data_IF_073945685351
#
_entry.id   IF_073945685351
#
_cell.length_a   1.000
_cell.length_b   1.000
_cell.length_c   1.000
_cell.angle_alpha   90.00
_cell.angle_beta   90.00
_cell.angle_gamma   90.00
#
_symmetry.space_group_name_H-M   'P 1'
#
loop_
_entity.id
_entity.type
_entity.pdbx_description
1 polymer ?
#
# COMPACT_ATOMS: atom_id res chain seq x y z
N UNK A 1 -11.32 -6.81 17.92
CA UNK A 1 -9.71 -6.01 19.13
C UNK A 1 -9.57 -4.47 18.19
N UNK A 2 -9.46 -4.13 18.69
CA UNK A 2 -8.61 -2.17 18.73
C UNK A 2 -7.21 -2.42 19.24
N UNK A 3 -6.23 -1.95 18.78
CA UNK A 3 -4.93 -2.06 18.95
C UNK A 3 -4.20 -0.48 18.35
N UNK A 4 -3.73 0.32 18.84
CA UNK A 4 -3.24 1.54 18.67
C UNK A 4 -1.79 1.47 18.08
N UNK A 5 -0.79 2.25 17.85
CA UNK A 5 0.56 2.01 17.49
C UNK A 5 0.74 3.80 17.62
N UNK A 6 2.13 3.77 17.94
CA UNK A 6 2.75 5.07 17.81
C UNK A 6 4.16 4.60 17.89
N UNK A 7 5.07 4.75 16.46
CA UNK A 7 6.43 4.80 17.12
C UNK A 7 7.31 5.86 17.20
N UNK A 8 7.99 4.80 18.38
CA UNK A 8 9.05 6.47 19.36
C UNK A 8 9.70 7.05 18.89
N UNK A 9 9.51 7.01 17.31
CA UNK A 9 10.20 7.97 16.24
C UNK A 9 9.54 9.17 15.94
N UNK A 10 8.21 9.54 16.17
CA UNK A 10 7.11 9.87 15.88
C UNK A 10 6.39 10.59 16.37
N UNK A 11 6.79 11.56 17.17
CA UNK A 11 6.22 12.74 17.82
C UNK A 11 5.41 13.60 16.99
N UNK A 12 4.99 14.68 18.21
CA UNK A 12 4.91 16.04 18.05
C UNK A 12 5.23 16.93 18.08
N UNK A 13 6.43 16.43 18.25
CA UNK A 13 7.47 17.63 18.52
C UNK A 13 8.14 18.28 17.11
N UNK A 14 8.61 19.55 17.15
CA UNK A 14 9.94 20.08 16.04
C UNK A 14 11.41 19.14 15.96
N UNK A 15 11.06 18.86 14.98
CA UNK A 15 12.60 18.00 15.16
C UNK A 15 13.72 19.07 14.33
N UNK A 16 14.91 19.31 14.89
CA UNK A 16 15.42 20.21 14.00
C UNK A 16 17.37 19.14 13.23
N UNK A 17 17.76 19.21 12.58
CA UNK A 17 19.01 18.92 12.13
C UNK A 17 20.32 19.49 11.95
N UNK A 18 21.11 19.32 12.45
CA UNK A 18 22.40 20.53 12.12
C UNK A 18 22.65 20.02 10.37
N UNK A 19 23.10 20.83 10.02
CA UNK A 19 23.79 20.98 8.31
C UNK A 19 25.06 21.68 8.84
N UNK A 20 26.32 20.65 8.95
CA UNK A 20 27.64 21.17 9.94
C UNK A 20 28.44 21.84 8.97
N UNK A 21 28.16 21.73 7.52
CA UNK A 21 28.99 22.63 6.60
C UNK A 21 28.15 23.53 5.31
N UNK A 22 27.43 24.32 5.99
CA UNK A 22 26.47 25.40 4.95
C UNK A 22 27.30 25.79 4.24
N UNK A 23 26.77 25.70 2.37
CA UNK A 23 28.10 26.26 1.53
C UNK A 23 28.21 27.05 1.80
N UNK A 24 27.32 28.56 2.29
CA UNK A 24 27.68 29.40 1.98
C UNK A 24 28.41 30.31 2.83
N UNK A 25 27.90 29.64 4.25
CA UNK A 25 29.24 30.28 5.40
C UNK A 25 30.15 29.00 6.22
N UNK A 26 30.28 28.14 5.53
CA UNK A 26 31.23 27.31 5.65
C UNK A 26 30.78 26.98 7.60
N UNK A 27 29.38 27.93 8.31
CA UNK A 27 29.29 27.52 9.47
C UNK A 27 28.31 26.34 10.00
N UNK A 28 28.07 25.79 11.06
CA UNK A 28 27.08 25.00 11.60
C UNK A 28 25.51 25.37 11.40
N UNK A 29 24.62 25.21 10.53
CA UNK A 29 23.30 25.57 10.20
C UNK A 29 22.49 25.14 11.07
N UNK A 30 20.76 25.13 11.48
CA UNK A 30 20.15 24.27 11.90
C UNK A 30 19.24 24.68 10.65
N UNK A 31 18.16 23.24 10.43
CA UNK A 31 17.38 23.61 9.73
C UNK A 31 16.12 22.24 10.34
N UNK A 32 15.15 23.07 9.81
CA UNK A 32 13.71 22.12 10.49
C UNK A 32 13.71 20.88 9.49
N UNK A 33 13.81 19.40 10.02
CA UNK A 33 13.72 17.91 9.35
C UNK A 33 12.16 17.95 9.47
N UNK A 34 11.37 18.42 10.55
CA UNK A 34 9.87 18.34 10.77
C UNK A 34 9.29 19.01 11.54
N UNK A 35 8.37 19.70 11.34
CA UNK A 35 7.94 21.12 11.64
C UNK A 35 6.87 19.90 13.38
N UNK A 36 6.55 20.74 14.22
CA UNK A 36 5.73 20.39 15.39
C UNK A 36 4.02 19.94 14.84
N UNK A 37 3.71 18.84 15.45
CA UNK A 37 2.13 18.69 15.13
C UNK A 37 1.38 18.23 15.97
N UNK A 38 1.11 19.44 16.63
CA UNK A 38 -0.27 19.10 18.14
C UNK A 38 -1.17 17.92 17.40
N UNK A 39 -1.77 18.27 16.11
CA UNK A 39 -2.70 17.43 16.01
C UNK A 39 -2.42 15.48 15.62
N UNK A 40 -1.47 15.52 15.65
CA UNK A 40 -1.21 13.89 15.46
C UNK A 40 -1.71 12.68 16.35
N UNK A 41 -2.31 11.96 15.80
CA UNK A 41 -3.50 11.11 16.71
C UNK A 41 -2.13 9.74 16.62
N UNK A 42 -2.91 8.63 17.33
CA UNK A 42 -2.12 7.19 17.21
C UNK A 42 -3.05 6.55 16.00
N UNK A 43 -2.03 6.03 15.27
CA UNK A 43 -2.58 5.23 14.47
C UNK A 43 -3.52 4.13 15.05
N UNK A 44 -4.96 3.64 14.49
CA UNK A 44 -6.10 2.87 15.05
C UNK A 44 -5.87 1.65 14.25
N UNK A 45 -6.05 0.28 14.51
CA UNK A 45 -6.67 -0.49 13.70
C UNK A 45 -7.71 -1.60 13.89
N UNK A 46 -8.88 -1.58 13.48
CA UNK A 46 -9.83 -2.59 13.92
C UNK A 46 -9.90 -4.13 13.27
N UNK A 47 -9.73 -4.63 13.89
CA UNK A 47 -9.65 -5.95 14.00
C UNK A 47 -10.83 -7.05 13.86
N UNK A 48 -11.75 -7.57 12.76
CA UNK A 48 -12.82 -8.20 13.09
C UNK A 48 -12.30 -9.98 12.37
N UNK A 49 -12.77 -10.73 13.00
CA UNK A 49 -11.71 -12.12 12.60
C UNK A 49 -12.81 -12.99 13.29
N UNK A 50 -13.47 -14.18 12.24
CA UNK A 50 -14.34 -15.12 11.91
C UNK A 50 -13.30 -16.36 11.75
N UNK A 51 -13.65 -17.83 12.60
CA UNK A 51 -12.80 -18.21 12.46
C UNK A 51 -13.73 -19.91 12.86
N UNK A 52 -13.64 -20.69 11.36
CA UNK A 52 -14.29 -22.29 11.98
C UNK A 52 -12.78 -23.18 11.62
N UNK A 53 -12.88 -23.88 12.49
CA UNK A 53 -11.73 -25.19 12.90
C UNK A 53 -12.79 -26.35 12.77
N UNK A 54 -12.49 -27.40 11.81
CA UNK A 54 -13.20 -28.93 11.62
C UNK A 54 -12.07 -29.85 12.04
N UNK A 55 -12.88 -31.05 12.24
CA UNK A 55 -12.08 -32.53 12.22
C UNK A 55 -13.02 -33.19 11.99
N UNK A 56 -12.65 -34.07 10.53
CA UNK A 56 -14.10 -34.76 9.84
C UNK A 56 -13.69 -35.88 10.15
N UNK A 57 -13.93 -37.41 9.68
CA UNK A 57 -13.35 -38.62 9.12
C UNK A 57 -12.18 -39.08 10.29
N UNK A 58 -12.95 -39.16 11.69
CA UNK A 58 -11.97 -39.64 12.59
C UNK A 58 -10.48 -38.71 12.39
N UNK A 59 -10.39 -37.86 12.44
CA UNK A 59 -8.86 -36.98 12.11
C UNK A 59 -8.19 -37.27 10.67
N UNK A 60 -9.28 -37.70 9.44
CA UNK A 60 -8.11 -37.94 8.49
C UNK A 60 -8.56 -36.37 7.59
N UNK A 61 -9.26 -35.81 7.79
CA UNK A 61 -9.78 -34.59 7.47
C UNK A 61 -9.28 -33.31 8.58
N UNK A 62 -8.79 -32.71 8.62
CA UNK A 62 -8.79 -31.20 9.48
C UNK A 62 -8.22 -30.14 8.78
N UNK A 63 -8.74 -29.00 9.15
CA UNK A 63 -8.43 -27.93 8.80
C UNK A 63 -9.30 -26.38 9.22
N UNK A 64 -8.81 -25.12 8.69
CA UNK A 64 -9.47 -23.91 9.34
C UNK A 64 -10.02 -23.10 8.09
N UNK A 65 -11.25 -22.11 8.33
CA UNK A 65 -11.88 -21.68 7.56
C UNK A 65 -11.56 -20.11 8.52
N UNK A 66 -11.02 -19.44 7.56
CA UNK A 66 -10.43 -17.56 8.74
C UNK A 66 -11.01 -16.88 7.73
N UNK A 67 -11.73 -16.31 8.00
CA UNK A 67 -12.49 -14.69 7.46
C UNK A 67 -12.02 -13.27 8.49
N UNK A 68 -11.35 -12.77 7.67
CA UNK A 68 -10.67 -11.37 8.28
C UNK A 68 -11.33 -9.96 7.65
N UNK A 69 -11.14 -8.92 8.53
CA UNK A 69 -11.54 -7.79 8.05
C UNK A 69 -10.55 -7.03 8.86
N UNK A 70 -9.88 -5.92 8.53
CA UNK A 70 -9.12 -4.92 9.59
C UNK A 70 -9.20 -3.97 8.76
N UNK A 71 -9.70 -3.02 9.46
CA UNK A 71 -9.75 -1.44 9.26
C UNK A 71 -8.79 -0.30 10.21
N UNK A 72 -7.87 -0.06 9.11
CA UNK A 72 -7.16 1.07 9.96
C UNK A 72 -7.08 2.38 9.67
N UNK A 73 -7.29 3.43 10.26
CA UNK A 73 -7.03 4.53 10.20
C UNK A 73 -6.31 5.49 11.04
N UNK A 74 -6.56 6.59 11.19
CA UNK A 74 -5.23 7.64 11.35
C UNK A 74 -3.82 7.04 11.18
N UNK A 75 -3.89 6.42 9.94
CA UNK A 75 -2.20 5.58 9.48
C UNK A 75 -1.52 7.19 9.46
N UNK A 76 -0.35 7.25 9.88
CA UNK A 76 1.12 7.78 9.79
C UNK A 76 1.78 7.71 8.53
N UNK A 77 2.40 8.83 8.37
CA UNK A 77 3.05 9.21 7.28
C UNK A 77 3.64 10.61 7.02
N UNK A 78 5.06 11.00 6.26
CA UNK A 78 5.79 12.22 6.12
C UNK A 78 4.58 12.20 4.35
N UNK A 79 3.94 13.25 4.87
CA UNK A 79 3.74 14.39 3.75
C UNK A 79 4.10 15.36 3.47
N UNK A 80 4.68 15.51 2.06
CA UNK A 80 5.00 16.72 1.11
C UNK A 80 4.32 17.82 1.07
N UNK A 81 4.53 19.08 1.73
CA UNK A 81 4.53 19.95 2.20
C UNK A 81 5.05 21.19 0.96
N UNK A 82 4.34 22.64 0.84
CA UNK A 82 5.00 23.61 0.26
C UNK A 82 6.44 23.73 0.58
N UNK A 83 7.59 24.09 -0.07
CA UNK A 83 8.93 23.92 -0.06
C UNK A 83 8.97 25.40 0.89
N UNK A 84 8.23 26.52 0.37
CA UNK A 84 8.08 27.44 0.69
C UNK A 84 8.09 27.88 2.37
N UNK A 85 7.02 27.30 2.64
CA UNK A 85 7.45 26.89 4.27
C UNK A 85 8.25 26.44 5.09
N UNK A 86 9.44 26.24 4.58
CA UNK A 86 11.01 26.24 5.56
C UNK A 86 11.12 24.40 5.57
N UNK A 87 10.32 23.79 5.24
CA UNK A 87 10.59 22.30 5.21
C UNK A 87 9.55 21.56 4.12
N UNK A 88 10.51 20.43 3.27
CA UNK A 88 9.49 19.62 2.88
C UNK A 88 8.76 18.59 2.55
N UNK A 89 8.52 18.31 4.01
CA UNK A 89 7.75 17.17 4.25
C UNK A 89 6.99 17.36 6.14
N UNK A 90 5.89 16.78 6.39
CA UNK A 90 6.02 16.97 7.67
C UNK A 90 4.98 15.34 7.97
N UNK A 91 5.08 15.41 9.11
CA UNK A 91 4.27 14.08 9.47
C UNK A 91 3.09 14.28 10.03
N UNK A 92 2.23 13.38 9.24
CA UNK A 92 0.67 13.70 9.43
C UNK A 92 -0.42 12.22 9.70
N UNK A 93 -1.27 12.02 9.97
CA UNK A 93 -2.24 11.49 9.85
C UNK A 93 -3.08 11.14 8.55
N UNK A 94 -2.25 10.60 7.32
CA UNK A 94 -2.80 10.82 6.28
C UNK A 94 -3.80 10.43 5.32
N UNK A 95 -3.68 8.47 6.21
CA UNK A 95 -4.60 8.11 5.40
C UNK A 95 -5.36 6.81 6.28
N UNK A 96 -6.56 5.70 5.42
CA UNK A 96 -6.91 4.93 6.14
C UNK A 96 -6.92 3.79 4.96
N UNK A 97 -7.11 2.52 5.53
CA UNK A 97 -7.53 1.69 4.51
C UNK A 97 -8.31 0.74 5.45
N UNK A 98 -8.99 -0.20 4.66
CA UNK A 98 -9.15 -1.56 4.93
C UNK A 98 -8.60 -2.95 4.08
N UNK A 99 -8.31 -3.82 5.10
CA UNK A 99 -7.62 -4.89 4.57
C UNK A 99 -9.06 -6.07 5.39
N UNK A 100 -9.18 -7.07 4.06
CA UNK A 100 -10.21 -8.75 4.66
C UNK A 100 -9.53 -9.54 3.44
N UNK A 101 -9.91 -10.81 3.86
CA UNK A 101 -9.49 -11.53 3.18
C UNK A 101 -9.80 -13.19 3.89
N UNK A 102 -9.77 -13.98 3.26
CA UNK A 102 -10.18 -15.43 3.50
C UNK A 102 -8.95 -16.13 4.03
N UNK A 103 -8.58 -16.68 4.87
CA UNK A 103 -7.78 -17.82 4.85
C UNK A 103 -8.05 -19.07 4.77
N UNK A 104 -7.52 -19.89 3.93
CA UNK A 104 -7.93 -22.33 4.38
C UNK A 104 -6.90 -22.48 4.26
N UNK A 105 -6.79 -23.19 5.33
CA UNK A 105 -5.52 -24.68 5.53
C UNK A 105 -6.35 -25.87 6.01
N UNK A 106 -6.28 -26.60 5.02
CA UNK A 106 -6.73 -28.40 4.73
C UNK A 106 -5.58 -29.34 5.05
N UNK A 107 -5.76 -30.09 6.04
CA UNK A 107 -4.46 -31.28 5.86
C UNK A 107 -5.41 -32.39 6.19
N UNK A 108 -5.14 -33.25 4.88
CA UNK A 108 -5.69 -34.50 4.72
C UNK A 108 -4.85 -36.08 4.91
N UNK A 109 -5.03 -36.98 5.47
CA UNK A 109 -4.78 -38.31 5.46
C UNK A 109 -5.42 -38.94 4.49
N UNK A 110 -4.47 -38.95 3.81
CA UNK A 110 -5.19 -39.44 2.15
C UNK A 110 -5.30 -41.26 2.43
N UNK A 111 -4.07 -41.85 2.43
CA UNK A 111 -3.75 -43.17 2.73
C UNK A 111 -3.09 -43.46 4.06
N UNK A 112 -3.33 -44.04 4.52
CA UNK A 112 -2.79 -45.10 5.70
C UNK A 112 -2.72 -46.09 5.96
N UNK A 113 -1.46 -46.87 5.73
CA UNK A 113 -1.45 -48.08 6.12
C UNK A 113 -0.53 -48.57 6.94
N UNK A 114 -0.16 -50.09 7.26
CA UNK A 114 1.31 -50.04 8.13
C UNK A 114 2.76 -50.18 7.72
N UNK A 115 2.53 -50.07 6.29
CA UNK A 115 3.57 -49.84 6.01
C UNK A 115 3.51 -48.39 4.66
N UNK A 116 2.51 -47.62 4.03
CA UNK A 116 2.67 -46.92 3.38
C UNK A 116 1.69 -45.27 4.13
N UNK A 117 2.06 -44.37 4.20
CA UNK A 117 1.27 -43.09 4.67
C UNK A 117 1.35 -42.29 3.46
N UNK A 118 0.48 -41.79 3.28
CA UNK A 118 -0.02 -40.29 2.08
C UNK A 118 -0.43 -39.32 2.98
N UNK A 119 -0.36 -38.30 3.06
CA UNK A 119 -0.78 -37.19 3.63
C UNK A 119 -0.49 -35.69 2.99
N UNK A 120 -1.70 -34.99 2.64
CA UNK A 120 -1.70 -33.61 1.98
C UNK A 120 -1.50 -32.74 2.94
N UNK A 121 -1.05 -31.19 2.78
CA UNK A 121 -1.47 -30.06 2.77
C UNK A 121 -2.09 -29.07 2.42
N UNK A 122 -2.55 -28.46 2.18
CA UNK A 122 -3.22 -27.58 1.20
C UNK A 122 -3.24 -26.08 1.90
N UNK A 123 -2.97 -24.69 1.67
CA UNK A 123 -2.73 -23.97 2.45
C UNK A 123 -3.41 -22.42 1.07
N UNK A 124 -4.45 -22.33 1.43
CA UNK A 124 -5.36 -21.08 0.38
C UNK A 124 -5.74 -19.63 1.43
N UNK A 125 -4.74 -18.98 0.80
CA UNK A 125 -5.01 -17.08 1.16
C UNK A 125 -5.57 -16.19 0.19
N UNK A 126 -6.55 -15.28 0.26
CA UNK A 126 -7.28 -14.40 -0.70
C UNK A 126 -7.50 -13.06 0.33
N UNK A 127 -6.34 -12.34 -0.07
CA UNK A 127 -6.56 -10.99 0.22
C UNK A 127 -6.41 -9.56 -0.36
N UNK A 128 -7.47 -8.84 0.07
CA UNK A 128 -8.08 -7.77 -0.83
C UNK A 128 -7.70 -6.34 -0.25
N UNK A 129 -7.03 -5.99 -0.09
CA UNK A 129 -7.00 -4.02 0.06
C UNK A 129 -7.57 -2.79 -0.32
N UNK A 130 -8.32 -2.12 0.04
CA UNK A 130 -8.53 -0.75 -0.43
C UNK A 130 -8.46 0.63 0.68
N UNK A 131 -8.06 1.78 -0.07
CA UNK A 131 -7.28 2.83 0.35
C UNK A 131 -8.63 3.39 0.61
N UNK A 132 -9.37 3.91 1.81
CA UNK A 132 -10.57 4.84 1.88
C UNK A 132 -10.29 5.91 2.10
N UNK A 133 -9.23 6.52 2.61
CA UNK A 133 -8.66 8.03 2.50
C UNK A 133 -7.54 8.13 2.38
N UNK A 134 -6.98 9.32 1.79
CA UNK A 134 -5.09 9.36 1.52
C UNK A 134 -5.27 11.25 1.23
N UNK A 135 -4.21 11.58 1.85
CA UNK A 135 -3.67 13.27 1.54
C UNK A 135 -2.85 12.61 0.62
N UNK A 136 -3.11 13.69 -0.43
CA UNK A 136 -2.21 13.70 -1.60
C UNK A 136 -1.86 14.75 -1.95
N UNK A 137 -0.29 15.28 -2.26
CA UNK A 137 0.35 16.73 -2.54
C UNK A 137 0.23 16.97 -4.09
N UNK A 138 0.59 15.39 -4.81
CA UNK A 138 0.96 15.19 -6.19
C UNK A 138 -0.42 14.26 -7.03
N UNK A 139 -1.14 15.17 -7.96
CA UNK A 139 -1.99 14.62 -8.49
C UNK A 139 -1.60 14.25 -10.05
N UNK A 140 -0.35 14.58 -10.52
CA UNK A 140 0.06 14.61 -11.72
C UNK A 140 -0.08 13.28 -12.29
N UNK A 141 -0.26 13.12 -13.28
CA UNK A 141 -0.44 11.97 -14.18
C UNK A 141 0.98 11.29 -14.23
N UNK A 142 2.29 11.88 -14.25
CA UNK A 142 3.76 12.01 -13.95
C UNK A 142 3.63 10.50 -12.70
N UNK A 143 3.02 11.16 -11.37
CA UNK A 143 2.64 10.81 -9.92
C UNK A 143 2.51 9.54 -10.14
N UNK A 144 1.30 9.08 -10.71
CA UNK A 144 0.96 8.08 -10.69
C UNK A 144 1.43 7.12 -11.81
N UNK A 145 2.26 7.17 -12.82
CA UNK A 145 3.13 5.89 -13.36
C UNK A 145 4.10 6.22 -13.06
N UNK A 146 5.33 7.10 -12.61
CA UNK A 146 6.48 6.84 -12.11
C UNK A 146 6.83 5.79 -11.04
N UNK A 147 5.57 5.75 -10.11
CA UNK A 147 5.97 5.03 -8.95
C UNK A 147 5.04 3.94 -8.51
N UNK A 148 4.75 3.05 -7.47
CA UNK A 148 4.23 2.35 -6.78
C UNK A 148 3.11 3.35 -6.44
N UNK A 149 1.75 3.96 -6.38
CA UNK A 149 0.91 4.57 -5.45
C UNK A 149 0.22 3.98 -4.37
N UNK A 150 0.02 4.68 -3.35
CA UNK A 150 -1.29 5.06 -2.61
C UNK A 150 -2.80 6.21 -3.05
N UNK A 151 -3.16 5.61 -3.78
CA UNK A 151 -4.61 5.80 -3.76
C UNK A 151 -5.72 5.87 -3.23
N UNK A 152 -6.41 7.09 -3.37
CA UNK A 152 -8.13 7.07 -2.51
C UNK A 152 -9.23 5.66 -3.85
N UNK A 153 -9.66 5.12 -3.22
CA UNK A 153 -10.11 3.82 -3.87
C UNK A 153 -9.71 2.61 -4.93
N UNK A 154 -8.01 2.87 -4.68
CA UNK A 154 -7.11 1.77 -5.37
C UNK A 154 -6.95 0.94 -4.04
N UNK A 155 -6.57 -0.19 -4.46
CA UNK A 155 -5.38 -1.20 -3.60
C UNK A 155 -4.11 0.08 -2.76
N UNK A 156 -3.35 -0.25 -2.46
CA UNK A 156 -2.25 0.04 -1.32
C UNK A 156 -1.15 -0.46 -3.00
N UNK A 157 0.26 -0.08 -2.98
CA UNK A 157 1.11 -0.12 -4.10
C UNK A 157 0.33 -0.27 -4.95
N UNK A 158 -0.80 0.37 -6.05
CA UNK A 158 -1.36 0.44 -6.96
C UNK A 158 -0.22 0.85 -8.12
N UNK A 159 -0.20 -0.02 -9.01
CA UNK A 159 0.40 0.07 -10.61
C UNK A 159 -0.94 1.11 -11.21
N UNK A 160 -0.83 2.08 -12.00
CA UNK A 160 -0.96 2.75 -13.54
C UNK A 160 -0.04 2.65 -14.80
N UNK A 161 -0.43 2.66 -15.69
CA UNK A 161 0.26 2.75 -17.08
C UNK A 161 -0.56 3.61 -17.99
N UNK A 162 -0.06 3.63 -18.69
CA UNK A 162 -0.40 4.30 -20.09
C UNK A 162 -0.46 3.64 -20.98
N UNK A 163 -2.04 3.70 -22.24
CA UNK A 163 -2.49 3.45 -23.04
C UNK A 163 -1.76 3.73 -24.06
N UNK A 164 -0.56 3.13 -24.17
CA UNK A 164 0.47 3.04 -25.70
C UNK A 164 -0.49 3.07 -27.39
N UNK A 165 0.11 4.16 -27.77
CA UNK A 165 -0.52 4.29 -29.01
C UNK A 165 0.60 4.22 -30.37
N UNK A 166 1.17 3.33 -30.18
CA UNK A 166 2.45 3.11 -31.03
C UNK A 166 3.55 4.28 -31.32
N UNK A 167 4.62 4.41 -31.67
CA UNK A 167 5.89 5.60 -32.39
C UNK A 167 4.84 6.14 -33.21
N UNK A 168 5.74 7.60 -33.27
CA UNK A 168 5.44 8.63 -34.07
C UNK A 168 6.53 9.06 -35.33
N UNK A 169 5.97 9.81 -36.03
CA UNK A 169 7.10 9.82 -37.29
C UNK A 169 8.67 9.62 -36.98
N UNK A 170 9.26 10.28 -35.71
CA UNK A 170 10.23 10.49 -35.39
C UNK A 170 11.16 9.60 -34.77
N UNK A 171 9.84 8.03 -34.12
CA UNK A 171 10.25 7.40 -33.19
C UNK A 171 9.96 7.17 -31.90
N UNK A 172 9.26 8.53 -31.35
CA UNK A 172 9.35 8.63 -30.20
C UNK A 172 7.94 8.17 -29.92
N UNK A 173 7.06 7.57 -28.93
CA UNK A 173 6.44 6.84 -27.94
C UNK A 173 5.13 7.90 -27.76
N UNK A 174 3.86 7.42 -28.69
CA UNK A 174 2.96 7.73 -28.35
C UNK A 174 1.57 7.29 -27.19
N UNK A 175 1.07 7.95 -26.77
CA UNK A 175 -0.23 7.42 -26.24
C UNK A 175 -1.60 8.15 -26.55
N UNK A 176 -2.46 7.08 -26.34
CA UNK A 176 -3.91 7.64 -26.06
C UNK A 176 -4.35 8.19 -24.60
N UNK A 177 -5.01 9.34 -24.86
CA UNK A 177 -5.71 10.19 -24.13
C UNK A 177 -7.28 9.43 -23.57
N UNK A 178 -8.14 9.67 -22.39
CA UNK A 178 -9.28 8.73 -22.46
C UNK A 178 -10.60 8.97 -23.23
N UNK A 179 -10.25 9.96 -24.52
CA UNK A 179 -11.06 10.27 -24.84
C UNK A 179 -10.83 9.87 -26.38
N UNK A 180 -9.50 8.85 -26.40
CA UNK A 180 -8.32 8.03 -27.49
C UNK A 180 -8.04 9.00 -28.54
N UNK A 181 -7.66 10.35 -28.46
CA UNK A 181 -6.71 10.78 -28.80
C UNK A 181 -5.47 10.31 -29.19
N UNK A 182 -4.41 10.85 -30.00
CA UNK A 182 -3.08 10.46 -29.98
C UNK A 182 -2.38 11.59 -29.14
N UNK A 183 -1.68 11.46 -28.16
CA UNK A 183 -0.38 12.65 -27.13
C UNK A 183 0.36 12.02 -27.65
N UNK A 184 1.34 12.82 -28.14
CA UNK A 184 2.65 13.32 -28.35
C UNK A 184 3.64 13.15 -27.47
N UNK A 185 3.37 13.87 -26.37
CA UNK A 185 4.28 13.70 -24.40
C UNK A 185 3.05 13.72 -23.55
N UNK A 186 4.01 13.00 -23.18
CA UNK A 186 3.66 12.54 -21.63
C UNK A 186 3.14 13.41 -20.62
N UNK A 187 3.75 14.78 -21.03
CA UNK A 187 3.10 16.24 -19.80
C UNK A 187 1.83 16.83 -20.68
N UNK A 188 1.25 15.89 -22.01
CA UNK A 188 0.13 16.30 -22.12
C UNK A 188 -1.18 15.30 -21.54
N UNK A 189 -0.98 14.72 -20.81
CA UNK A 189 -1.90 13.57 -20.01
C UNK A 189 -1.92 13.80 -18.53
N UNK A 190 -2.92 13.23 -18.34
CA UNK A 190 -4.22 13.77 -17.35
C UNK A 190 -3.99 12.55 -16.23
N UNK A 191 -4.50 12.64 -15.09
CA UNK A 191 -4.65 11.41 -14.09
C UNK A 191 -6.05 10.24 -14.58
N UNK A 192 -6.71 10.89 -15.46
CA UNK A 192 -7.94 10.59 -15.92
C UNK A 192 -7.45 9.57 -17.23
N UNK A 193 -6.62 9.89 -18.13
CA UNK A 193 -5.32 9.32 -19.27
C UNK A 193 -5.12 7.89 -18.80
N UNK A 194 -4.88 7.49 -17.52
CA UNK A 194 -4.11 6.16 -17.40
C UNK A 194 -5.12 4.70 -16.92
N UNK A 195 -4.27 4.28 -17.14
CA UNK A 195 -5.56 2.92 -16.53
C UNK A 195 -4.63 2.14 -15.64
N UNK A 196 -5.61 1.72 -14.41
CA UNK A 196 -5.61 1.29 -13.43
C UNK A 196 -4.76 -0.53 -13.84
N UNK A 197 -3.53 -1.22 -13.61
CA UNK A 197 -2.67 -1.92 -13.60
C UNK A 197 -2.92 -3.12 -13.10
N UNK A 198 -3.42 -2.68 -12.25
CA UNK A 198 -3.21 -3.60 -10.80
C UNK A 198 -2.59 -3.22 -9.74
N UNK A 199 -2.07 -3.87 -8.48
CA UNK A 199 -1.54 -3.85 -7.34
C UNK A 199 -0.20 -4.42 -7.28
N UNK A 200 1.19 -4.18 -6.56
CA UNK A 200 1.85 -4.90 -6.78
C UNK A 200 2.06 -5.81 -5.45
N UNK A 201 0.86 -6.07 -4.50
CA UNK A 201 0.38 -7.07 -3.76
C UNK A 201 -0.20 -8.00 -3.85
N UNK A 202 0.14 -9.58 -4.00
CA UNK A 202 -0.56 -10.29 -4.76
C UNK A 202 -2.31 -10.59 -3.73
N UNK A 203 -2.90 -10.93 -4.54
CA UNK A 203 -4.37 -11.48 -4.17
C UNK A 203 -4.65 -12.56 -3.84
N UNK A 204 -3.47 -13.84 -4.34
CA UNK A 204 -3.91 -14.91 -4.06
C UNK A 204 -2.54 -15.46 -3.46
N UNK A 205 -2.94 -16.42 -2.61
CA UNK A 205 -1.25 -17.33 -1.98
C UNK A 205 -1.75 -18.77 -2.02
N UNK A 206 -1.37 -19.68 -2.64
CA UNK A 206 -1.52 -21.08 -2.84
C UNK A 206 -0.42 -21.73 -2.80
N UNK A 207 -0.43 -23.01 -1.97
CA UNK A 207 0.20 -23.95 -1.16
C UNK A 207 0.16 -25.51 -1.51
N UNK A 208 0.68 -26.45 -2.22
CA UNK A 208 0.06 -27.76 -1.58
C UNK A 208 1.24 -28.58 -1.41
#
# INVERSE_FOLDING_TARGET
>A
GINGNVSKKNGPYLIAAADRNNYYTNESAFYIKSPANPSLRWEKTQVTNIAVDFNLFQNRLNGSVEFYNKKSSDLLGDFSTDPTLGWSSMLMNFASLYNRGVEIVLNSENIKTNEFSWTSNFIFGYNKNKVLEVETSDESAYSYYSKLNTRKNYAMNSMFSVRYAGLDENGIPTAYNKNGEIVKSADLLTKEDLVYSGTYEPRFNASF
#
